data_IF_717266596145
#
_entry.id   IF_717266596145
#
_cell.length_a   1.000
_cell.length_b   1.000
_cell.length_c   1.000
_cell.angle_alpha   90.00
_cell.angle_beta   90.00
_cell.angle_gamma   90.00
#
_symmetry.space_group_name_H-M   'P 1'
#
loop_
_entity.id
_entity.type
_entity.pdbx_description
1 polymer ?
#
# COMPACT_ATOMS: atom_id res chain seq x y z
N UNK A 1 -24.93 -10.71 14.51
CA UNK A 1 -23.48 -10.42 15.39
C UNK A 1 -22.43 -10.18 14.73
N UNK A 2 -22.57 -8.81 13.83
CA UNK A 2 -21.70 -8.21 12.66
C UNK A 2 -19.83 -8.12 13.74
N UNK A 3 -19.05 -8.52 13.53
CA UNK A 3 -18.03 -8.23 13.80
C UNK A 3 -17.11 -7.30 13.06
N UNK A 4 -17.46 -6.06 13.85
CA UNK A 4 -16.48 -4.32 13.39
C UNK A 4 -15.32 -4.73 12.93
N UNK A 5 -15.14 -4.82 11.60
CA UNK A 5 -13.83 -4.68 10.79
C UNK A 5 -12.64 -3.89 11.80
N UNK A 6 -11.75 -4.33 11.92
CA UNK A 6 -10.63 -3.39 12.79
C UNK A 6 -10.38 -2.80 11.76
N UNK A 7 -10.70 -1.36 11.57
CA UNK A 7 -9.95 -0.12 11.11
C UNK A 7 -9.17 0.97 11.68
N UNK A 8 -8.01 0.78 11.63
CA UNK A 8 -7.05 1.37 12.38
C UNK A 8 -7.72 2.87 12.47
N UNK A 9 -7.92 3.68 13.32
CA UNK A 9 -8.03 4.94 13.51
C UNK A 9 -7.28 5.68 12.69
N UNK A 10 -8.04 6.71 12.02
CA UNK A 10 -6.76 8.18 11.16
C UNK A 10 -6.94 8.62 12.23
N UNK A 11 -5.65 9.55 12.78
CA UNK A 11 -5.34 10.47 13.09
C UNK A 11 -6.18 12.05 12.87
N UNK A 12 -7.30 12.81 13.34
CA UNK A 12 -7.15 13.87 12.59
C UNK A 12 -6.76 14.93 12.63
N UNK A 13 -6.13 14.87 11.41
CA UNK A 13 -5.45 16.56 11.16
C UNK A 13 -5.91 17.41 10.64
N UNK A 14 -7.14 17.49 11.40
CA UNK A 14 -8.03 18.85 11.55
C UNK A 14 -7.12 20.46 12.26
N UNK A 15 -6.17 19.44 13.11
CA UNK A 15 -5.62 20.50 14.40
C UNK A 15 -4.81 20.85 14.22
N UNK A 16 -3.82 20.93 13.53
CA UNK A 16 -1.93 21.31 13.39
C UNK A 16 -1.68 22.48 12.49
N UNK A 17 -2.93 23.49 12.05
CA UNK A 17 -2.35 24.86 11.61
C UNK A 17 -1.80 25.77 12.88
N UNK A 18 -0.39 25.35 13.41
CA UNK A 18 0.75 25.95 14.08
C UNK A 18 1.57 26.74 13.39
N UNK A 19 2.05 27.89 13.72
CA UNK A 19 3.08 28.66 13.35
C UNK A 19 4.28 28.31 12.81
N UNK A 20 4.83 28.65 11.38
CA UNK A 20 6.04 28.14 11.30
C UNK A 20 6.96 28.60 12.22
N UNK A 21 8.16 27.56 12.24
CA UNK A 21 9.17 27.61 13.79
C UNK A 21 10.30 28.88 12.66
N UNK A 22 11.40 29.41 13.03
CA UNK A 22 12.17 30.36 13.25
C UNK A 22 13.32 29.49 12.28
N UNK A 23 14.20 29.81 11.35
CA UNK A 23 15.17 29.11 10.78
C UNK A 23 15.72 28.54 11.75
N UNK A 24 16.72 27.50 12.34
CA UNK A 24 17.56 26.97 13.10
C UNK A 24 18.91 27.82 12.89
N UNK A 25 19.60 27.99 14.07
CA UNK A 25 20.82 28.49 14.22
C UNK A 25 22.23 27.74 14.07
N UNK A 26 23.16 28.16 13.14
CA UNK A 26 24.16 26.86 12.93
C UNK A 26 24.60 26.81 14.09
N UNK A 27 24.38 25.42 14.58
CA UNK A 27 25.71 25.19 15.56
C UNK A 27 25.95 23.67 15.17
N UNK A 28 27.46 23.91 15.04
CA UNK A 28 27.85 22.61 14.39
C UNK A 28 28.15 21.44 14.61
N UNK A 29 27.81 20.83 13.85
CA UNK A 29 28.50 19.61 13.72
C UNK A 29 27.63 18.13 14.38
N UNK A 30 26.48 17.74 14.60
CA UNK A 30 25.54 16.66 13.76
C UNK A 30 24.77 16.94 13.07
N UNK A 31 24.43 16.22 11.86
CA UNK A 31 23.07 16.08 10.75
C UNK A 31 21.93 16.22 11.15
N UNK A 32 21.39 17.40 11.28
CA UNK A 32 19.93 17.31 11.78
C UNK A 32 19.29 16.29 11.00
N UNK A 33 17.99 15.18 12.18
CA UNK A 33 17.58 14.30 11.11
C UNK A 33 16.71 15.36 10.17
N UNK A 34 16.77 14.95 8.43
CA UNK A 34 15.50 15.60 7.53
C UNK A 34 14.22 16.13 8.38
N UNK A 35 13.72 17.54 8.27
CA UNK A 35 12.21 18.16 8.71
C UNK A 35 11.76 16.74 8.17
N UNK A 36 10.19 16.67 9.14
CA UNK A 36 9.18 15.51 8.40
C UNK A 36 8.75 16.30 7.60
N UNK A 37 8.21 15.80 6.58
CA UNK A 37 7.96 16.00 5.07
C UNK A 37 6.68 16.24 5.18
N UNK A 38 5.85 17.18 5.45
CA UNK A 38 4.83 17.30 5.03
C UNK A 38 4.09 16.51 3.70
N UNK A 39 3.28 14.87 4.11
CA UNK A 39 2.92 14.64 2.46
C UNK A 39 2.05 13.26 3.22
N UNK A 40 0.69 13.66 2.04
CA UNK A 40 -0.39 12.85 2.58
C UNK A 40 -0.27 11.18 2.48
N UNK A 41 0.84 10.59 2.61
CA UNK A 41 1.37 9.33 2.60
C UNK A 41 1.13 8.24 3.56
N UNK A 42 0.57 6.92 3.31
CA UNK A 42 -0.20 6.47 4.50
C UNK A 42 0.87 6.19 5.19
N UNK A 43 0.33 5.80 6.51
CA UNK A 43 1.31 5.33 7.86
C UNK A 43 0.56 4.11 8.44
N UNK A 44 1.30 2.85 8.34
CA UNK A 44 0.51 2.31 8.90
C UNK A 44 1.19 1.42 10.04
N UNK A 45 0.44 1.35 10.97
CA UNK A 45 1.15 0.41 12.21
C UNK A 45 1.41 -0.72 12.40
N UNK A 46 2.69 -0.87 12.57
CA UNK A 46 3.47 -2.29 12.73
C UNK A 46 2.55 -3.59 13.17
N UNK A 47 2.22 -3.41 14.46
CA UNK A 47 1.24 -4.08 15.28
C UNK A 47 0.08 -4.58 14.30
N UNK A 48 -0.60 -3.53 13.41
CA UNK A 48 -1.75 -4.22 12.54
C UNK A 48 -1.29 -4.56 11.14
N UNK A 49 0.06 -4.43 10.50
CA UNK A 49 -0.22 -4.80 9.27
C UNK A 49 1.59 -5.70 9.41
N UNK A 50 1.98 -5.78 10.24
CA UNK A 50 3.41 -6.52 10.01
C UNK A 50 3.83 -8.21 10.45
N UNK A 51 3.32 -9.13 10.04
CA UNK A 51 3.16 -10.58 10.10
C UNK A 51 1.40 -10.93 10.56
N UNK A 52 0.80 -9.86 10.08
CA UNK A 52 -0.72 -10.29 9.90
C UNK A 52 -1.16 -10.68 9.19
N UNK A 53 -2.82 -11.69 9.91
CA UNK A 53 -3.33 -11.94 8.64
C UNK A 53 -4.77 -11.33 8.47
N UNK A 54 -5.34 -10.88 7.16
CA UNK A 54 -6.55 -10.58 7.07
C UNK A 54 -7.16 -11.12 6.05
N UNK A 55 -8.92 -10.97 6.02
CA UNK A 55 -9.48 -11.94 5.56
C UNK A 55 -9.99 -10.78 4.15
N UNK A 56 -9.94 -11.26 3.02
CA UNK A 56 -10.24 -10.81 1.74
C UNK A 56 -11.41 -10.83 1.10
N UNK A 57 -12.17 -11.45 1.40
CA UNK A 57 -13.82 -12.34 1.22
C UNK A 57 -14.10 -11.09 0.69
N UNK A 58 -14.38 -9.62 1.62
CA UNK A 58 -15.38 -8.53 1.34
C UNK A 58 -14.69 -7.73 0.30
N UNK A 59 -13.26 -7.76 0.20
CA UNK A 59 -12.49 -6.66 -0.39
C UNK A 59 -12.63 -6.37 -1.59
N UNK A 60 -13.46 -5.21 -2.11
CA UNK A 60 -13.01 -4.84 -3.65
C UNK A 60 -12.09 -3.69 -3.76
N UNK A 61 -11.74 -4.18 -5.21
CA UNK A 61 -10.19 -3.44 -6.00
C UNK A 61 -11.19 -3.00 -7.45
N UNK A 62 -10.89 -1.77 -7.69
CA UNK A 62 -10.47 -1.29 -8.98
C UNK A 62 -9.27 -1.91 -9.48
N UNK A 63 -9.56 -2.08 -10.96
CA UNK A 63 -8.17 -2.53 -11.60
C UNK A 63 -7.96 -2.29 -12.78
N UNK A 64 -6.51 -1.95 -13.13
CA UNK A 64 -5.93 -1.00 -14.33
C UNK A 64 -4.55 -2.20 -14.66
N UNK A 65 -3.62 -1.69 -15.15
CA UNK A 65 -2.55 -2.53 -16.05
C UNK A 65 -1.61 -1.12 -16.18
N UNK A 66 -0.36 -1.39 -15.50
CA UNK A 66 0.42 -0.47 -15.70
C UNK A 66 1.60 -1.10 -16.88
N UNK A 67 2.29 -0.42 -17.51
CA UNK A 67 3.60 -0.84 -18.44
C UNK A 67 4.79 -0.87 -17.24
N UNK A 68 5.50 -1.74 -17.96
CA UNK A 68 6.68 -2.13 -17.04
C UNK A 68 7.88 -2.17 -18.18
N UNK A 69 9.23 -1.75 -17.43
CA UNK A 69 10.39 -1.89 -18.20
C UNK A 69 11.21 -2.91 -17.02
N UNK A 70 12.25 -3.48 -17.34
CA UNK A 70 12.63 -4.34 -16.36
C UNK A 70 12.25 -4.70 -15.31
N UNK A 71 10.95 -4.41 -15.09
CA UNK A 71 10.53 -4.96 -13.82
C UNK A 71 9.98 -3.43 -13.05
N UNK A 72 9.92 -2.39 -13.75
CA UNK A 72 9.87 -0.75 -13.11
C UNK A 72 8.95 -0.33 -14.05
N UNK A 73 7.46 -0.09 -12.93
CA UNK A 73 6.29 0.41 -13.63
C UNK A 73 6.83 1.85 -13.79
N UNK A 74 6.15 1.73 -15.20
CA UNK A 74 5.78 3.26 -15.95
C UNK A 74 4.57 3.76 -16.18
N UNK A 75 4.42 5.05 -15.70
CA UNK A 75 3.34 5.60 -15.90
C UNK A 75 2.66 5.26 -14.55
N UNK A 76 2.95 5.05 -13.26
CA UNK A 76 2.07 4.44 -12.28
C UNK A 76 1.62 5.73 -11.46
N UNK A 77 1.85 6.61 -11.31
CA UNK A 77 0.97 7.99 -11.24
C UNK A 77 -0.38 8.22 -12.05
N UNK A 78 -0.02 8.69 -13.17
CA UNK A 78 -1.19 8.02 -14.40
C UNK A 78 -2.03 7.25 -13.99
N UNK A 79 -1.70 6.32 -13.89
CA UNK A 79 -2.26 4.97 -13.70
C UNK A 79 -3.27 4.59 -12.32
N UNK A 80 -2.59 5.23 -11.22
CA UNK A 80 -3.55 5.57 -10.21
C UNK A 80 -4.75 6.26 -9.86
N UNK A 81 -3.97 7.89 -10.72
CA UNK A 81 -5.15 8.64 -10.68
C UNK A 81 -5.93 8.22 -11.67
N UNK A 82 -5.98 7.82 -12.26
CA UNK A 82 -7.25 7.09 -13.57
C UNK A 82 -7.82 5.92 -13.11
N UNK A 83 -7.58 5.20 -11.73
CA UNK A 83 -8.68 4.55 -11.10
C UNK A 83 -9.08 5.20 -10.18
N UNK A 84 -8.28 6.26 -9.56
CA UNK A 84 -9.56 7.07 -8.44
C UNK A 84 -10.09 8.13 -9.19
N UNK A 85 -10.14 8.49 -10.67
CA UNK A 85 -11.11 9.43 -10.83
C UNK A 85 -12.12 8.29 -11.82
N UNK A 86 -11.94 6.89 -11.86
CA UNK A 86 -13.17 6.18 -12.27
C UNK A 86 -13.81 5.48 -10.93
N UNK A 87 -13.43 5.65 -10.19
CA UNK A 87 -14.15 5.46 -9.01
C UNK A 87 -15.20 6.38 -8.13
N UNK A 88 -14.18 7.51 -8.36
CA UNK A 88 -15.45 8.86 -8.23
C UNK A 88 -16.67 9.14 -9.09
N UNK A 89 -16.08 8.81 -10.37
CA UNK A 89 -17.00 8.75 -11.60
C UNK A 89 -18.58 7.97 -11.13
N UNK A 90 -17.85 7.18 -10.81
CA UNK A 90 -18.80 5.75 -10.25
C UNK A 90 -19.74 5.72 -9.11
N UNK A 91 -19.31 6.67 -8.58
CA UNK A 91 -19.74 6.77 -6.78
C UNK A 91 -19.41 6.15 -6.06
N UNK A 92 -18.53 5.08 -6.28
CA UNK A 92 -17.54 4.26 -5.27
C UNK A 92 -16.65 4.97 -3.96
N UNK A 93 -16.79 4.75 -3.10
CA UNK A 93 -15.75 5.27 -2.19
C UNK A 93 -14.45 4.97 -1.95
N UNK A 94 -13.51 5.88 -1.99
CA UNK A 94 -12.05 5.30 -1.99
C UNK A 94 -11.85 5.28 -0.21
N UNK A 95 -11.30 4.72 0.44
CA UNK A 95 -11.56 4.90 2.23
C UNK A 95 -9.92 5.79 2.00
N UNK A 96 -10.01 6.70 3.10
CA UNK A 96 -7.90 6.99 2.95
C UNK A 96 -6.97 6.59 2.92
N UNK A 97 -7.14 5.00 4.06
CA UNK A 97 -6.27 4.36 3.87
C UNK A 97 -6.10 3.16 2.67
N UNK A 98 -6.83 3.31 1.38
CA UNK A 98 -6.91 2.53 0.70
C UNK A 98 -5.89 1.93 0.24
N UNK A 99 -5.88 0.58 0.29
CA UNK A 99 -4.57 -0.36 -0.73
C UNK A 99 -4.45 -0.04 -1.83
N UNK A 100 -3.28 0.25 -2.65
CA UNK A 100 -3.28 0.48 -3.51
C UNK A 100 -2.05 -0.65 -4.32
N UNK A 101 -2.34 -1.41 -4.16
CA UNK A 101 -1.42 -2.91 -4.86
C UNK A 101 -1.15 -3.11 -5.96
N UNK A 102 0.50 -2.92 -6.21
CA UNK A 102 1.26 -3.32 -7.97
C UNK A 102 1.56 -4.63 -7.32
N UNK A 103 1.42 -5.28 -8.44
CA UNK A 103 1.76 -6.96 -8.62
C UNK A 103 2.13 -7.48 -9.97
N UNK A 104 2.38 -8.47 -10.50
CA UNK A 104 2.34 -8.74 -11.85
C UNK A 104 3.80 -9.13 -12.22
N UNK A 105 3.63 -9.34 -13.85
CA UNK A 105 4.61 -9.61 -14.80
C UNK A 105 6.05 -8.13 -14.65
N UNK A 106 7.28 -8.68 -15.58
CA UNK A 106 8.04 -7.88 -16.13
C UNK A 106 7.75 -6.82 -16.91
N UNK A 107 7.47 -7.15 -18.06
CA UNK A 107 6.71 -5.78 -18.89
C UNK A 107 5.36 -5.36 -18.68
N UNK A 108 4.19 -5.71 -18.46
CA UNK A 108 3.02 -5.44 -17.69
C UNK A 108 2.90 -5.77 -15.85
N UNK A 109 2.12 -4.86 -15.21
CA UNK A 109 1.72 -4.81 -13.85
C UNK A 109 0.25 -5.14 -13.63
N UNK A 110 -0.06 -5.39 -12.61
CA UNK A 110 -1.46 -4.78 -12.50
C UNK A 110 -1.56 -4.08 -10.84
N UNK A 111 -2.53 -2.99 -11.35
CA UNK A 111 -2.45 -1.92 -10.53
C UNK A 111 -3.95 -2.33 -9.71
N UNK A 112 -4.09 -2.65 -8.77
CA UNK A 112 -5.55 -2.49 -7.61
C UNK A 112 -5.58 -1.16 -7.01
N UNK A 113 -6.74 -0.38 -6.70
CA UNK A 113 -7.34 0.55 -5.89
C UNK A 113 -8.32 -0.24 -5.22
N UNK A 114 -8.04 -0.30 -3.56
CA UNK A 114 -9.29 -0.33 -2.78
C UNK A 114 -10.42 0.43 -3.05
N UNK A 115 -11.61 -0.01 -3.24
CA UNK A 115 -12.63 0.87 -3.36
C UNK A 115 -14.12 0.42 -2.10
N UNK A 116 -15.01 0.96 -1.50
CA UNK A 116 -16.05 0.75 -0.96
C UNK A 116 -17.00 1.28 -1.13
N UNK A 117 -18.70 1.07 -0.72
CA UNK A 117 -19.43 1.08 -1.51
C UNK A 117 -20.05 1.03 -3.11
N UNK A 118 -19.99 -0.23 -3.63
CA UNK A 118 -19.57 -0.32 -5.26
C UNK A 118 -20.61 0.16 -5.62
N UNK A 119 -20.92 0.61 -6.56
CA UNK A 119 -22.43 1.11 -7.26
C UNK A 119 -22.61 0.02 -7.98
N UNK A 120 -23.55 -0.27 -8.26
CA UNK A 120 -24.20 -1.52 -9.41
C UNK A 120 -23.58 -1.18 -10.74
N UNK A 121 -22.91 -2.02 -11.85
CA UNK A 121 -22.65 -1.90 -12.73
C UNK A 121 -21.05 -1.74 -12.67
N UNK A 122 -20.51 -1.13 -11.09
CA UNK A 122 -19.06 -1.05 -11.38
C UNK A 122 -18.18 -2.21 -11.19
N UNK A 123 -17.37 -2.57 -12.79
CA UNK A 123 -16.92 -3.58 -12.57
C UNK A 123 -15.61 -3.49 -12.00
N UNK A 124 -16.18 -4.39 -10.82
CA UNK A 124 -14.21 -4.74 -9.14
C UNK A 124 -14.28 -5.92 -9.71
N UNK A 125 -12.94 -6.46 -9.12
CA UNK A 125 -12.13 -7.54 -8.38
C UNK A 125 -12.46 -7.78 -7.05
N UNK A 126 -12.66 -9.02 -7.06
CA UNK A 126 -12.97 -9.54 -5.30
C UNK A 126 -11.95 -10.68 -5.40
N UNK A 127 -10.70 -10.43 -4.51
CA UNK A 127 -10.08 -11.34 -4.47
C UNK A 127 -10.46 -12.99 -3.48
N UNK A 128 -10.99 -12.48 -2.96
CA UNK A 128 -10.98 -13.63 -1.48
C UNK A 128 -10.35 -13.76 -1.02
N UNK A 129 -10.89 -14.86 0.08
CA UNK A 129 -9.23 -15.46 0.79
C UNK A 129 -8.44 -14.83 1.81
N UNK A 130 -7.34 -15.39 1.97
CA UNK A 130 -6.72 -14.76 2.58
C UNK A 130 -5.34 -14.08 2.40
N UNK A 131 -4.77 -12.86 3.38
CA UNK A 131 -3.81 -12.03 2.78
C UNK A 131 -2.74 -11.97 3.84
N UNK A 132 -1.80 -12.74 4.00
CA UNK A 132 -0.53 -12.66 5.08
C UNK A 132 0.77 -11.10 4.47
N UNK A 133 0.75 -10.37 5.36
CA UNK A 133 1.43 -9.13 5.19
C UNK A 133 2.37 -9.09 5.94
N UNK A 134 3.44 -8.23 4.94
CA UNK A 134 4.69 -7.70 5.54
C UNK A 134 5.19 -6.49 5.43
N UNK A 135 5.19 -5.16 6.63
CA UNK A 135 5.70 -4.32 6.32
C UNK A 135 7.11 -3.35 6.58
N UNK A 136 7.67 -3.59 5.66
CA UNK A 136 9.31 -3.53 5.47
C UNK A 136 9.92 -2.23 5.07
N UNK A 137 11.33 -2.04 5.40
CA UNK A 137 12.08 -0.72 5.31
C UNK A 137 12.73 -1.25 4.33
N UNK A 138 12.67 -1.02 3.07
CA UNK A 138 12.94 -1.39 1.86
C UNK A 138 13.57 -0.69 0.75
N UNK A 139 14.54 -0.26 0.84
CA UNK A 139 15.51 0.46 -0.27
C UNK A 139 15.35 -0.37 -2.13
N UNK A 140 14.94 0.60 -2.49
CA UNK A 140 14.53 0.16 -4.31
C UNK A 140 15.78 -1.15 -4.76
N UNK A 141 16.91 -0.94 -4.20
CA UNK A 141 17.70 -2.10 -4.59
C UNK A 141 17.69 -3.45 -4.18
N UNK A 142 16.89 -3.64 -2.42
CA UNK A 142 16.43 -4.58 -2.14
C UNK A 142 15.05 -5.23 -2.06
N UNK A 143 14.03 -4.31 -3.10
CA UNK A 143 12.78 -4.86 -3.23
C UNK A 143 12.65 -6.81 -3.27
N UNK A 144 14.07 -6.55 -4.46
CA UNK A 144 13.40 -8.72 -5.08
C UNK A 144 13.66 -9.22 -4.04
N UNK A 145 14.77 -9.12 -3.02
CA UNK A 145 14.91 -9.97 -1.03
C UNK A 145 14.04 -9.78 -0.67
N UNK A 146 13.07 -8.79 -0.54
CA UNK A 146 12.30 -8.12 0.70
C UNK A 146 10.96 -9.21 -0.32
N UNK A 147 10.77 -9.60 -2.01
CA UNK A 147 9.59 -10.34 -1.78
C UNK A 147 9.60 -11.70 -1.46
N UNK A 148 11.10 -12.11 -2.29
CA UNK A 148 11.75 -13.49 -1.99
C UNK A 148 11.30 -13.79 -0.50
N UNK A 149 11.90 -13.12 0.39
CA UNK A 149 12.04 -13.45 1.71
C UNK A 149 10.19 -13.91 2.58
N UNK A 150 9.62 -12.52 2.26
CA UNK A 150 8.00 -12.94 2.21
C UNK A 150 7.31 -13.87 1.91
N UNK A 151 7.76 -14.26 0.37
CA UNK A 151 7.31 -15.26 -0.15
C UNK A 151 7.64 -16.42 0.90
N UNK A 152 9.08 -16.65 0.85
CA UNK A 152 9.77 -18.01 1.99
C UNK A 152 8.54 -18.14 2.85
N UNK A 153 8.57 -17.06 3.88
CA UNK A 153 7.82 -17.05 4.84
C UNK A 153 6.77 -17.50 4.76
N UNK A 154 5.86 -16.71 4.17
CA UNK A 154 3.99 -17.16 4.17
C UNK A 154 4.14 -18.46 3.30
N UNK A 155 4.95 -19.21 2.38
CA UNK A 155 4.70 -20.27 2.01
C UNK A 155 5.22 -21.74 3.30
N UNK A 156 6.00 -21.15 4.37
CA UNK A 156 6.31 -21.98 5.25
C UNK A 156 4.75 -21.94 6.11
N UNK A 157 4.15 -20.61 6.52
CA UNK A 157 3.44 -20.59 7.25
C UNK A 157 2.21 -21.68 6.70
N UNK A 158 1.62 -21.25 4.78
CA UNK A 158 0.82 -21.86 4.58
C UNK A 158 0.55 -23.33 3.96
N UNK A 159 1.68 -23.71 4.34
CA UNK A 159 2.00 -24.87 3.14
C UNK A 159 2.35 -24.86 1.52
N UNK A 160 2.03 -23.63 0.97
CA UNK A 160 2.05 -23.31 -0.41
C UNK A 160 2.60 -22.04 -1.04
N UNK A 161 2.96 -22.12 -1.86
CA UNK A 161 3.12 -20.60 -2.59
C UNK A 161 2.07 -19.86 -2.59
N UNK A 162 1.92 -18.71 -2.50
CA UNK A 162 0.90 -17.38 -2.25
C UNK A 162 0.45 -17.64 -4.06
N UNK A 163 -0.89 -17.16 -4.27
CA UNK A 163 -1.56 -17.23 -5.50
C UNK A 163 -1.67 -15.81 -6.43
N UNK A 164 -0.95 -14.84 -5.48
CA UNK A 164 -0.72 -13.48 -5.81
C UNK A 164 0.21 -12.92 -4.88
N UNK A 165 1.41 -12.14 -5.50
CA UNK A 165 2.14 -10.98 -4.69
C UNK A 165 1.93 -9.41 -5.11
N UNK A 166 1.94 -9.18 -3.96
CA UNK A 166 1.68 -7.27 -3.90
C UNK A 166 2.65 -6.31 -3.61
N UNK A 167 2.68 -5.39 -3.37
CA UNK A 167 3.75 -4.67 -3.55
C UNK A 167 2.98 -3.27 -3.69
N UNK A 168 2.68 -2.42 -1.53
CA UNK A 168 2.44 -1.10 -1.62
C UNK A 168 3.17 -0.28 -1.53
N UNK A 169 3.57 0.88 -2.03
CA UNK A 169 4.96 1.65 -1.58
C UNK A 169 3.76 2.68 -0.71
N UNK A 170 4.46 2.94 0.77
CA UNK A 170 3.68 3.73 1.55
C UNK A 170 4.38 5.19 1.25
N UNK A 171 4.90 5.19 1.21
CA UNK A 171 5.71 6.45 0.45
C UNK A 171 6.06 7.20 -0.61
N UNK A 172 5.86 8.59 -0.67
CA UNK A 172 6.09 9.20 -1.88
C UNK A 172 7.84 9.66 -1.90
N UNK A 173 8.37 10.29 -3.62
CA UNK A 173 9.76 10.60 -3.22
C UNK A 173 10.33 11.45 -2.33
N UNK A 174 9.58 12.35 -1.78
CA UNK A 174 9.90 13.44 -0.93
C UNK A 174 9.93 12.66 0.37
N UNK A 175 9.07 11.62 1.06
CA UNK A 175 8.73 11.14 2.01
C UNK A 175 10.13 9.77 2.28
N UNK A 176 10.07 9.39 1.30
CA UNK A 176 10.79 7.99 0.79
C UNK A 176 12.18 7.63 1.54
N UNK A 177 13.32 8.47 1.16
CA UNK A 177 14.35 8.72 2.39
C UNK A 177 13.83 8.91 3.66
N UNK A 178 13.45 9.59 4.21
CA UNK A 178 13.09 9.97 5.69
C UNK A 178 11.96 8.80 6.57
N UNK A 179 11.65 7.85 5.68
CA UNK A 179 10.86 6.88 5.87
C UNK A 179 11.43 5.49 5.26
N UNK A 180 12.57 5.30 5.55
CA UNK A 180 13.55 4.46 4.52
C UNK A 180 12.78 3.75 3.93
N UNK A 181 11.81 4.26 2.78
CA UNK A 181 10.95 3.42 1.60
C UNK A 181 10.10 2.23 2.62
N UNK A 182 9.48 3.07 3.49
CA UNK A 182 8.44 1.93 4.15
C UNK A 182 7.41 1.02 2.37
N UNK A 183 7.32 -0.01 2.93
CA UNK A 183 7.09 -0.57 2.05
C UNK A 183 6.05 -1.70 2.74
N UNK A 184 4.54 -2.22 2.05
CA UNK A 184 3.84 -3.10 2.49
C UNK A 184 3.97 -4.31 1.24
N UNK A 185 4.53 -5.95 1.68
CA UNK A 185 3.86 -6.34 0.90
C UNK A 185 3.21 -7.86 1.16
N UNK A 186 2.23 -8.15 0.51
CA UNK A 186 1.35 -8.96 0.67
C UNK A 186 1.25 -10.42 -0.17
N UNK A 187 0.84 -11.46 0.22
CA UNK A 187 1.42 -12.40 -0.20
C UNK A 187 -0.40 -13.18 -0.26
N UNK A 188 -1.12 -12.89 -1.44
CA UNK A 188 -2.69 -13.53 -1.44
C UNK A 188 -2.25 -15.36 -1.67
N UNK A 189 -3.42 -15.44 -1.10
CA UNK A 189 -4.48 -16.81 -1.13
C UNK A 189 -5.58 -16.76 -0.88
N UNK A 190 -6.49 -17.50 -2.42
CA UNK A 190 -7.36 -17.65 -2.63
C UNK A 190 -7.96 -18.59 -1.95
N UNK A 191 -9.33 -18.26 -1.33
CA UNK A 191 -10.08 -19.49 -0.95
C UNK A 191 -9.82 -20.94 -2.27
N UNK A 192 -9.93 -22.04 -1.23
CA UNK A 192 -9.77 -23.28 -1.96
C UNK A 192 -11.33 -23.66 -1.89
N UNK A 193 -12.17 -23.96 -3.10
CA UNK A 193 -13.05 -23.98 -3.30
C UNK A 193 -13.21 -25.47 -3.08
#
# INVERSE_FOLDING_TARGET
MTEERRRVPVPDFSKSRGERPAPPQDNGGQPTPPAPVDCNCPRLDPADWDGIESDWSDIAFLKTSVSALMGVPIGYGTARHGLEARARKAGATIPNDAMVLLGGGRMSRKLLLEVEDVPAGLKVTRPGGVAFTRLLEVPWGKMKEAVQNTTTEAKAKYGRKPDGLWVWYLTCRECSAARKFETLIVAHYKARA
#
